data_IF_804858625212
#
_entry.id   IF_804858625212
#
_cell.length_a   1.000
_cell.length_b   1.000
_cell.length_c   1.000
_cell.angle_alpha   90.00
_cell.angle_beta   90.00
_cell.angle_gamma   90.00
#
_symmetry.space_group_name_H-M   'P 1'
#
loop_
_entity.id
_entity.type
_entity.pdbx_description
1 polymer ?
#
# COMPACT_ATOMS: atom_id res chain seq x y z
N UNK A 1 -11.09 -2.07 -7.14
CA UNK A 1 -11.13 -3.80 -7.26
C UNK A 1 -12.24 -4.41 -6.21
N UNK A 2 -12.74 -3.75 -5.15
CA UNK A 2 -13.59 -4.15 -4.22
C UNK A 2 -15.10 -4.32 -4.68
N UNK A 3 -15.22 -3.05 -4.55
CA UNK A 3 -16.72 -2.96 -5.93
C UNK A 3 -16.63 -3.41 -7.14
N UNK A 4 -15.96 -3.85 -7.67
CA UNK A 4 -15.88 -4.48 -9.15
C UNK A 4 -16.45 -5.72 -8.83
N UNK A 5 -15.33 -6.26 -7.61
CA UNK A 5 -15.67 -7.64 -7.35
C UNK A 5 -17.75 -7.52 -6.94
N UNK A 6 -17.36 -7.00 -6.04
CA UNK A 6 -19.13 -7.21 -5.27
C UNK A 6 -20.11 -6.80 -6.19
N UNK A 7 -19.85 -5.94 -7.45
CA UNK A 7 -20.94 -5.72 -8.98
C UNK A 7 -21.01 -7.37 -9.44
N UNK A 8 -19.98 -8.21 -9.79
CA UNK A 8 -19.97 -9.39 -9.69
C UNK A 8 -20.42 -10.50 -9.45
N UNK A 9 -20.90 -10.15 -7.73
CA UNK A 9 -21.19 -11.12 -6.83
C UNK A 9 -20.26 -12.38 -6.45
N UNK A 10 -19.12 -11.51 -6.16
CA UNK A 10 -17.72 -12.45 -5.83
C UNK A 10 -17.65 -11.62 -4.42
N UNK A 11 -18.45 -12.29 -3.11
CA UNK A 11 -18.11 -11.57 -2.24
C UNK A 11 -17.18 -11.88 -1.34
N UNK A 12 -16.45 -12.85 -1.33
CA UNK A 12 -15.09 -13.24 -0.79
C UNK A 12 -13.82 -12.02 -1.29
N UNK A 13 -14.17 -12.29 -2.32
CA UNK A 13 -13.32 -11.29 -2.74
C UNK A 13 -13.19 -9.76 -2.69
N UNK A 14 -14.15 -9.68 -2.87
CA UNK A 14 -15.30 -8.10 -2.82
C UNK A 14 -14.82 -8.03 -1.09
N UNK A 15 -14.86 -8.48 0.22
CA UNK A 15 -13.93 -8.40 1.56
C UNK A 15 -12.69 -8.32 1.36
N UNK A 16 -12.05 -9.42 0.67
CA UNK A 16 -10.77 -9.25 0.69
C UNK A 16 -10.25 -8.03 0.70
N UNK A 17 -10.50 -7.30 -0.75
CA UNK A 17 -10.13 -6.06 -1.47
C UNK A 17 -10.55 -4.80 -0.49
N UNK A 18 -11.81 -4.81 0.44
CA UNK A 18 -12.48 -3.87 1.14
C UNK A 18 -11.10 -3.75 2.88
N UNK A 19 -11.04 -4.91 3.14
CA UNK A 19 -10.12 -4.98 4.19
C UNK A 19 -8.58 -4.69 3.95
N UNK A 20 -8.49 -4.72 2.54
CA UNK A 20 -6.95 -4.14 2.01
C UNK A 20 -6.61 -2.68 2.06
N UNK A 21 -8.37 -2.01 1.79
CA UNK A 21 -8.30 -0.41 1.90
C UNK A 21 -8.20 -0.08 3.00
N UNK A 22 -9.07 -0.70 4.07
CA UNK A 22 -8.76 0.00 5.37
C UNK A 22 -7.75 -0.34 5.56
N UNK A 23 -7.09 -1.21 5.46
CA UNK A 23 -5.31 -1.64 6.29
C UNK A 23 -4.47 -0.37 5.78
N UNK A 24 -4.26 -0.28 4.12
CA UNK A 24 -4.02 1.13 3.05
C UNK A 24 -4.43 2.54 4.13
N UNK A 25 -5.41 2.78 4.56
CA UNK A 25 -6.05 3.96 5.26
C UNK A 25 -5.06 3.91 6.54
N UNK A 26 -5.04 3.07 7.20
CA UNK A 26 -4.02 2.90 8.00
C UNK A 26 -2.92 3.37 8.05
N UNK A 27 -2.49 2.84 7.14
CA UNK A 27 -0.93 3.35 6.68
C UNK A 27 -0.72 4.50 5.98
N UNK A 28 -1.54 5.05 5.65
CA UNK A 28 -1.18 6.34 5.43
C UNK A 28 -1.77 7.41 6.12
N UNK A 29 -2.39 6.79 7.21
CA UNK A 29 -2.42 7.97 8.71
C UNK A 29 -1.21 7.47 9.04
N UNK A 30 -0.59 6.68 9.23
CA UNK A 30 0.75 6.81 10.12
C UNK A 30 1.49 7.32 9.46
N UNK A 31 2.24 7.62 8.37
CA UNK A 31 2.76 8.44 7.80
C UNK A 31 2.39 9.93 7.66
N UNK A 32 0.96 10.41 7.79
CA UNK A 32 0.69 11.60 7.65
C UNK A 32 1.00 11.99 9.50
N UNK A 33 0.84 11.06 10.30
CA UNK A 33 1.27 11.61 11.57
C UNK A 33 2.65 11.21 12.04
N UNK A 34 3.29 10.95 11.69
CA UNK A 34 4.90 10.97 10.98
C UNK A 34 5.50 12.41 10.45
N UNK A 35 5.03 12.51 9.60
CA UNK A 35 5.23 14.21 9.54
C UNK A 35 5.13 15.10 10.39
N UNK A 36 4.13 15.23 10.55
CA UNK A 36 3.09 16.00 11.68
C UNK A 36 4.14 16.06 12.91
N UNK A 37 4.46 14.96 13.33
CA UNK A 37 5.73 14.62 14.41
C UNK A 37 7.14 15.20 14.07
N UNK A 38 7.16 14.97 13.07
CA UNK A 38 8.76 15.91 12.64
C UNK A 38 8.47 17.19 12.52
N UNK A 39 7.56 18.35 12.71
CA UNK A 39 7.25 19.80 12.56
C UNK A 39 7.59 19.78 10.65
N UNK A 40 6.73 19.28 10.23
CA UNK A 40 6.59 19.04 8.84
C UNK A 40 5.41 19.48 8.43
N UNK A 41 4.83 20.12 7.13
CA UNK A 41 3.28 20.06 6.60
C UNK A 41 3.00 18.90 5.88
N UNK A 42 2.12 17.98 5.65
CA UNK A 42 1.17 17.51 5.14
C UNK A 42 0.60 18.08 3.97
N UNK A 43 1.12 17.85 2.71
CA UNK A 43 0.46 17.95 1.54
C UNK A 43 -0.39 16.71 0.93
N UNK A 44 -1.50 17.19 0.29
CA UNK A 44 -2.40 16.33 0.10
C UNK A 44 -2.14 16.48 -1.77
N UNK A 45 -2.29 15.60 -2.40
CA UNK A 45 -1.97 15.51 -3.74
C UNK A 45 -3.28 15.29 -4.64
N UNK A 46 -3.57 15.52 -5.05
CA UNK A 46 -4.99 14.61 -5.96
C UNK A 46 -4.20 13.46 -6.38
N UNK A 47 -5.47 12.71 -6.45
CA UNK A 47 -5.22 11.35 -6.91
C UNK A 47 -5.75 11.31 -7.99
N UNK A 48 -5.18 10.52 -9.29
CA UNK A 48 -5.26 10.21 -10.89
C UNK A 48 -6.22 9.19 -10.64
N UNK A 49 -7.26 9.60 -11.97
CA UNK A 49 -8.11 8.65 -12.26
C UNK A 49 -7.81 7.16 -12.08
N UNK A 50 -8.68 6.25 -11.15
CA UNK A 50 -8.41 4.49 -10.77
C UNK A 50 -8.85 4.12 -11.68
N UNK A 51 -8.45 2.71 -12.16
CA UNK A 51 -8.85 1.44 -12.89
C UNK A 51 -9.89 0.98 -12.06
N UNK A 52 -11.06 0.63 -12.56
CA UNK A 52 -12.30 0.02 -11.95
C UNK A 52 -12.87 -0.83 -12.29
N UNK A 53 -12.53 -1.76 -13.56
CA UNK A 53 -13.25 -2.64 -14.10
C UNK A 53 -11.68 -3.79 -14.39
N UNK A 54 -11.78 -4.85 -13.66
CA UNK A 54 -11.05 -6.01 -14.20
C UNK A 54 -11.74 -7.32 -14.94
N UNK A 55 -10.93 -8.47 -15.73
CA UNK A 55 -11.60 -9.11 -16.79
C UNK A 55 -12.01 -10.59 -15.23
N UNK A 56 -11.30 -10.74 -14.36
CA UNK A 56 -11.31 -11.95 -13.55
C UNK A 56 -10.91 -11.49 -12.04
N UNK A 57 -10.88 -12.38 -11.08
CA UNK A 57 -9.95 -12.33 -9.84
C UNK A 57 -8.67 -12.22 -9.75
N UNK A 58 -8.06 -13.48 -10.99
CA UNK A 58 -6.79 -13.53 -11.08
C UNK A 58 -5.96 -11.87 -11.69
N UNK A 59 -6.85 -11.50 -12.78
CA UNK A 59 -6.55 -9.77 -12.98
C UNK A 59 -6.16 -9.16 -11.98
N UNK A 60 -6.97 -9.27 -10.73
CA UNK A 60 -7.19 -7.69 -9.67
C UNK A 60 -5.80 -8.40 -8.83
N UNK A 61 -5.93 -9.81 -8.84
CA UNK A 61 -4.45 -10.54 -7.79
C UNK A 61 -3.33 -9.70 -8.45
N UNK A 62 -3.07 -10.04 -9.94
CA UNK A 62 -1.68 -9.94 -10.56
C UNK A 62 -1.80 -8.28 -10.33
N UNK A 63 -2.72 -7.40 -11.10
CA UNK A 63 -2.32 -6.15 -11.13
C UNK A 63 -2.17 -5.72 -9.66
N UNK A 64 -2.55 -6.13 -8.11
CA UNK A 64 -1.96 -5.58 -7.06
C UNK A 64 -1.39 -6.54 -6.80
N UNK A 65 -0.69 -7.68 -7.00
CA UNK A 65 0.84 -8.20 -6.57
C UNK A 65 1.58 -6.88 -7.85
N UNK A 66 1.35 -6.49 -8.83
CA UNK A 66 2.44 -5.60 -9.52
C UNK A 66 2.88 -4.30 -9.04
N UNK A 67 1.51 -3.48 -8.22
CA UNK A 67 1.29 -2.00 -7.28
C UNK A 67 2.31 -2.65 -6.36
N UNK A 68 2.16 -4.17 -5.22
CA UNK A 68 2.79 -3.96 -4.15
C UNK A 68 4.44 -4.01 -4.18
N UNK A 69 4.97 -4.50 -5.33
CA UNK A 69 6.20 -4.23 -5.87
C UNK A 69 6.63 -2.94 -5.97
N UNK A 70 5.78 -2.53 -6.76
CA UNK A 70 5.80 -0.58 -6.91
C UNK A 70 5.77 -0.15 -5.80
N UNK A 71 5.40 -0.09 -4.53
CA UNK A 71 4.98 0.05 -3.22
C UNK A 71 6.40 -0.20 -2.51
N UNK A 72 6.20 -1.68 -2.27
CA UNK A 72 7.77 -2.15 -1.69
C UNK A 72 9.59 -0.81 -2.35
N UNK A 73 8.99 -0.84 -4.03
CA UNK A 73 10.80 0.02 -4.64
C UNK A 73 10.42 1.43 -3.92
N UNK A 74 9.45 2.15 -3.62
CA UNK A 74 8.79 3.02 -2.87
C UNK A 74 9.08 3.43 -1.33
N UNK A 75 8.78 2.20 -0.63
CA UNK A 75 9.42 1.90 1.19
C UNK A 75 11.37 2.06 0.91
N UNK A 76 11.64 1.15 -0.04
CA UNK A 76 13.02 1.14 -0.18
C UNK A 76 13.76 2.35 -0.44
N UNK A 77 13.32 3.22 -1.24
CA UNK A 77 13.89 4.12 -1.66
C UNK A 77 14.14 5.55 -0.69
N UNK A 78 12.73 5.67 -0.03
CA UNK A 78 12.83 6.50 1.07
C UNK A 78 13.76 5.74 2.55
N UNK A 79 13.93 4.62 2.47
CA UNK A 79 14.84 4.10 3.80
C UNK A 79 16.15 4.18 3.13
N UNK A 80 16.80 4.15 1.75
CA UNK A 80 17.78 4.31 1.48
C UNK A 80 18.07 5.98 1.67
N UNK A 81 17.12 7.17 1.07
CA UNK A 81 17.30 8.31 1.78
C UNK A 81 17.63 8.65 3.27
N UNK A 82 16.68 8.24 3.99
CA UNK A 82 16.88 8.38 5.14
C UNK A 82 18.56 7.84 6.12
N UNK A 83 18.24 6.66 5.36
CA UNK A 83 20.08 6.42 5.53
C UNK A 83 21.45 6.96 5.14
N UNK A 84 20.89 7.50 4.44
CA UNK A 84 21.64 8.63 3.48
C UNK A 84 22.21 9.59 3.99
N UNK A 85 20.49 10.47 4.68
CA UNK A 85 20.71 11.40 5.21
C UNK A 85 20.96 11.60 7.06
N UNK A 86 20.95 10.25 7.17
CA UNK A 86 21.84 9.88 8.47
C UNK A 86 20.27 9.98 10.21
N UNK A 87 19.18 10.42 9.04
CA UNK A 87 17.94 10.25 9.49
C UNK A 87 17.21 9.24 10.06
N UNK A 88 18.05 8.90 11.12
CA UNK A 88 17.30 7.29 12.21
C UNK A 88 16.20 7.36 12.55
N UNK A 89 15.78 7.93 12.93
CA UNK A 89 14.16 7.83 13.56
C UNK A 89 13.51 7.99 11.91
N UNK A 90 13.45 8.30 11.27
CA UNK A 90 12.94 7.88 9.80
C UNK A 90 13.26 6.19 9.11
N UNK A 91 14.51 5.97 9.57
CA UNK A 91 15.07 4.91 9.26
C UNK A 91 14.25 4.07 10.64
N UNK A 92 13.72 4.22 11.19
CA UNK A 92 13.64 3.42 12.63
C UNK A 92 11.64 3.16 12.29
N UNK A 93 11.08 4.32 11.71
CA UNK A 93 9.69 3.71 11.85
C UNK A 93 9.33 3.61 10.41
N UNK A 94 10.81 3.57 9.46
CA UNK A 94 10.25 2.67 8.12
C UNK A 94 10.77 1.47 8.32
N UNK A 95 11.02 0.81 9.41
CA UNK A 95 11.18 -1.08 9.31
C UNK A 95 10.04 -1.69 9.52
N UNK A 96 8.95 -1.28 9.69
CA UNK A 96 7.68 -1.60 9.76
C UNK A 96 7.33 -1.81 9.14
N UNK A 97 7.36 -1.04 7.67
CA UNK A 97 6.94 -0.93 6.61
C UNK A 97 7.80 -1.81 5.32
N UNK A 98 9.22 -1.64 6.00
CA UNK A 98 10.16 -2.75 4.86
C UNK A 98 9.71 -4.13 5.05
N UNK A 99 9.40 -4.23 6.61
CA UNK A 99 8.80 -6.29 6.97
C UNK A 99 7.64 -5.97 6.27
N UNK A 100 6.37 -5.39 6.52
CA UNK A 100 5.32 -5.47 6.43
C UNK A 100 4.94 -5.05 4.53
N UNK A 101 5.78 -5.02 3.92
CA UNK A 101 6.29 -5.07 2.22
C UNK A 101 6.21 -6.72 1.93
N UNK A 102 7.39 -7.28 2.63
CA UNK A 102 6.89 -8.38 1.96
C UNK A 102 5.59 -9.14 2.51
N UNK A 103 5.50 -9.52 3.86
CA UNK A 103 4.28 -10.14 3.44
C UNK A 103 2.74 -9.52 2.66
N UNK A 104 2.93 -8.07 2.46
CA UNK A 104 1.81 -7.59 1.47
C UNK A 104 2.12 -8.32 -0.39
N UNK A 105 3.44 -8.58 -0.55
CA UNK A 105 3.60 -9.24 -1.76
C UNK A 105 3.83 -10.88 -1.56
N UNK A 106 4.03 -11.30 -0.54
CA UNK A 106 3.67 -12.68 -0.12
C UNK A 106 1.94 -13.10 -0.47
N UNK A 107 1.55 -12.38 0.63
CA UNK A 107 -0.26 -12.51 0.56
C UNK A 107 -0.56 -12.01 -0.42
N UNK A 108 -0.53 -11.47 -1.45
CA UNK A 108 -1.09 -11.03 -3.04
C UNK A 108 -0.43 -12.11 -4.02
N UNK A 109 0.90 -12.99 -3.95
CA UNK A 109 1.36 -14.14 -4.58
C UNK A 109 0.47 -15.68 -4.12
N UNK A 110 0.28 -15.72 -2.71
CA UNK A 110 -0.72 -16.70 -2.24
C UNK A 110 -2.11 -16.55 -2.79
N UNK A 111 -2.51 -15.51 -3.42
CA UNK A 111 -3.99 -15.16 -4.11
C UNK A 111 -4.00 -15.58 -5.34
N UNK A 112 -2.71 -15.63 -5.97
CA UNK A 112 -3.16 -15.92 -7.46
C UNK A 112 -2.55 -17.69 -7.73
#
# INVERSE_FOLDING_TARGET
MSMDAEAKGLKGVANWFYVQFQEEQDHARIFMNYILSRDAEVKLLPIEEVRTKWASPLEMFQDTLKHEKEVTAMINNLAAIAAEDKDYASSNMLVWFVDEQVEEEESARDMI
#
